data_IF_651915300179
#
_entry.id   IF_651915300179
#
_cell.length_a   1.000
_cell.length_b   1.000
_cell.length_c   1.000
_cell.angle_alpha   90.00
_cell.angle_beta   90.00
_cell.angle_gamma   90.00
#
_symmetry.space_group_name_H-M   'P 1'
#
loop_
_entity.id
_entity.type
_entity.pdbx_description
1 polymer ?
#
# COMPACT_ATOMS: atom_id res chain seq x y z
N UNK A 1 13.52 26.39 2.02
CA UNK A 1 13.06 26.13 0.62
C UNK A 1 12.82 27.57 -0.26
N UNK A 2 11.82 28.10 0.26
CA UNK A 2 10.91 29.10 -0.51
C UNK A 2 12.30 30.78 0.43
N UNK A 3 13.09 30.20 1.01
CA UNK A 3 13.60 31.46 1.70
C UNK A 3 15.36 31.44 0.66
N UNK A 4 15.29 30.27 -0.32
CA UNK A 4 16.28 30.59 -0.91
C UNK A 4 17.66 29.78 -0.55
N UNK A 5 17.27 28.79 0.81
CA UNK A 5 18.32 28.42 1.23
C UNK A 5 18.98 27.55 0.55
N UNK A 6 18.39 26.04 -0.07
CA UNK A 6 18.21 25.11 -0.96
C UNK A 6 17.71 25.36 -2.45
N UNK A 7 17.64 24.78 -3.49
CA UNK A 7 17.49 25.16 -4.74
C UNK A 7 16.42 24.00 -5.43
N UNK A 8 16.64 22.57 -4.41
CA UNK A 8 15.40 21.64 -5.17
C UNK A 8 14.71 20.91 -3.70
N UNK A 9 13.78 20.32 -3.74
CA UNK A 9 13.25 19.97 -2.93
C UNK A 9 11.86 18.56 -3.58
N UNK A 10 11.90 17.74 -3.22
CA UNK A 10 11.09 16.59 -3.34
C UNK A 10 10.30 16.54 -2.19
N UNK A 11 9.19 16.57 -2.79
CA UNK A 11 8.09 16.46 -1.31
C UNK A 11 7.11 15.47 -1.16
N UNK A 12 7.08 14.64 -0.39
CA UNK A 12 6.50 13.37 0.24
C UNK A 12 5.19 13.52 0.57
N UNK A 13 4.84 14.79 1.45
CA UNK A 13 3.45 15.08 1.79
C UNK A 13 2.69 16.08 1.15
N UNK A 14 1.52 15.18 1.09
CA UNK A 14 0.32 15.56 0.02
C UNK A 14 -0.74 16.46 0.61
N UNK A 15 -0.35 17.02 1.79
CA UNK A 15 -0.86 18.52 2.71
C UNK A 15 0.00 19.76 2.01
N UNK A 16 1.23 19.04 2.06
CA UNK A 16 2.59 19.93 2.28
C UNK A 16 2.44 20.68 0.67
N UNK A 17 2.55 19.89 0.04
CA UNK A 17 2.20 20.20 -1.80
C UNK A 17 1.06 20.97 -2.24
N UNK A 18 0.04 20.23 -1.48
CA UNK A 18 -1.57 21.04 -1.78
C UNK A 18 -1.37 22.66 -1.41
N UNK A 19 -0.70 22.86 -0.24
CA UNK A 19 -1.00 23.88 0.91
C UNK A 19 -0.06 24.88 0.89
N UNK A 20 1.44 24.75 0.53
CA UNK A 20 2.50 25.23 0.48
C UNK A 20 3.12 25.56 -0.82
N UNK A 21 2.54 25.10 -1.76
CA UNK A 21 3.48 25.18 -2.98
C UNK A 21 3.04 26.48 -3.94
N UNK A 22 2.49 27.11 -3.65
CA UNK A 22 1.82 28.67 -4.42
C UNK A 22 2.67 29.64 -3.60
N UNK A 23 2.09 30.81 -4.48
CA UNK A 23 2.11 32.25 -3.87
C UNK A 23 3.21 32.98 -4.88
N UNK A 24 3.34 33.96 -4.55
CA UNK A 24 4.38 35.53 -5.94
C UNK A 24 5.29 34.93 -6.69
N UNK A 25 5.86 34.16 -5.70
CA UNK A 25 7.12 33.45 -6.18
C UNK A 25 7.37 32.36 -7.15
N UNK A 26 5.89 31.60 -6.82
CA UNK A 26 5.91 30.57 -8.11
C UNK A 26 4.42 31.07 -8.87
N UNK A 27 4.07 32.28 -8.58
CA UNK A 27 3.18 33.08 -9.87
C UNK A 27 4.08 33.56 -11.03
N UNK A 28 5.31 34.48 -10.47
CA UNK A 28 6.25 35.11 -10.92
C UNK A 28 7.49 33.68 -11.82
N UNK A 29 7.03 32.33 -11.55
CA UNK A 29 8.18 31.42 -12.28
C UNK A 29 9.37 31.06 -11.67
N UNK A 30 9.69 32.01 -10.39
CA UNK A 30 10.92 31.51 -9.96
C UNK A 30 11.05 30.71 -9.37
N UNK A 31 10.02 29.85 -8.90
CA UNK A 31 10.15 28.35 -8.24
C UNK A 31 9.11 27.82 -9.45
N UNK A 32 9.27 26.41 -9.64
CA UNK A 32 8.67 25.59 -10.16
C UNK A 32 8.13 24.71 -9.36
N UNK A 33 6.80 24.52 -9.66
CA UNK A 33 6.06 23.60 -9.13
C UNK A 33 5.86 22.54 -9.82
N UNK A 34 6.36 20.91 -10.18
CA UNK A 34 5.92 20.14 -11.27
C UNK A 34 5.82 18.38 -10.88
N UNK A 35 5.18 18.01 -11.31
CA UNK A 35 4.90 16.33 -11.04
C UNK A 35 5.81 15.44 -12.20
N UNK A 36 6.68 15.08 -12.14
CA UNK A 36 7.27 13.96 -12.92
C UNK A 36 7.15 12.75 -12.87
N UNK A 37 6.54 12.03 -13.73
CA UNK A 37 6.37 11.29 -13.93
C UNK A 37 7.11 10.15 -14.05
N UNK A 38 6.89 8.74 -13.66
CA UNK A 38 8.07 7.81 -13.74
C UNK A 38 7.35 6.11 -13.58
N UNK A 39 8.27 5.44 -14.26
CA UNK A 39 7.64 3.57 -14.31
C UNK A 39 8.13 3.11 -13.18
N UNK A 40 8.57 3.26 -12.10
CA UNK A 40 8.69 2.95 -10.80
C UNK A 40 8.14 2.30 -10.31
N UNK A 41 8.31 0.48 -9.94
CA UNK A 41 7.09 -0.57 -9.03
C UNK A 41 7.26 0.48 -7.91
N UNK A 42 5.87 0.89 -7.12
CA UNK A 42 5.31 1.19 -5.89
C UNK A 42 4.92 0.20 -4.82
N UNK A 43 5.42 -1.28 -5.19
CA UNK A 43 4.90 -1.89 -4.23
C UNK A 43 3.63 -1.91 -3.96
N UNK A 44 3.80 -2.52 -2.65
CA UNK A 44 2.17 -2.22 -1.90
C UNK A 44 2.32 -2.09 -0.63
N UNK A 45 1.57 -0.16 -0.19
CA UNK A 45 1.85 -0.26 1.33
C UNK A 45 0.25 -0.22 1.69
N UNK A 46 0.25 -1.36 2.85
CA UNK A 46 -1.51 -1.40 3.53
C UNK A 46 -1.34 -1.35 4.73
N UNK A 47 -2.47 -1.71 5.70
CA UNK A 47 -2.96 -2.28 6.93
C UNK A 47 -2.66 -4.03 7.09
N UNK A 48 -1.43 -4.56 7.27
CA UNK A 48 -1.07 -5.59 7.40
C UNK A 48 -1.41 -6.38 8.27
N UNK A 49 -2.21 -7.37 8.19
CA UNK A 49 -2.84 -8.94 9.10
C UNK A 49 -1.32 -9.42 9.65
N UNK A 50 -1.30 -9.54 11.07
CA UNK A 50 -0.73 -10.87 11.78
C UNK A 50 -1.53 -12.17 11.51
N UNK A 51 -1.10 -12.98 10.86
CA UNK A 51 -1.88 -14.37 10.50
C UNK A 51 -1.36 -14.93 11.79
N UNK A 52 -0.46 -14.83 12.57
CA UNK A 52 -0.19 -15.71 13.68
C UNK A 52 -1.15 -15.16 14.82
N UNK A 53 -2.19 -14.66 14.45
CA UNK A 53 -3.08 -13.79 15.26
C UNK A 53 -4.66 -14.91 15.12
N UNK A 54 -5.23 -15.72 15.99
CA UNK A 54 -6.52 -16.22 15.12
C UNK A 54 -7.34 -15.63 14.61
N UNK A 55 -7.71 -14.87 15.37
CA UNK A 55 -8.80 -13.51 14.84
C UNK A 55 -9.07 -13.05 12.91
N UNK A 56 -7.24 -13.42 12.49
CA UNK A 56 -6.93 -13.17 11.24
C UNK A 56 -6.58 -14.52 10.17
N UNK A 57 -7.18 -15.57 11.15
CA UNK A 57 -6.96 -16.98 10.26
C UNK A 57 -7.44 -16.91 8.74
N UNK A 58 -8.83 -16.55 9.25
CA UNK A 58 -9.89 -16.91 8.15
C UNK A 58 -10.01 -15.74 7.19
N UNK A 59 -10.08 -15.76 5.53
CA UNK A 59 -9.27 -14.99 5.02
C UNK A 59 -10.87 -14.28 4.78
N UNK A 60 -11.96 -14.48 4.88
CA UNK A 60 -13.29 -13.60 5.04
C UNK A 60 -13.72 -12.64 6.11
N UNK A 61 -12.55 -13.20 7.29
CA UNK A 61 -12.38 -11.95 7.97
C UNK A 61 -11.82 -11.14 7.30
N UNK A 62 -10.57 -11.36 6.94
CA UNK A 62 -9.54 -10.29 6.21
C UNK A 62 -10.06 -9.75 5.05
N UNK A 63 -10.90 -10.06 4.58
CA UNK A 63 -11.97 -9.48 3.27
C UNK A 63 -12.82 -8.50 3.90
N UNK A 64 -13.48 -8.90 5.14
CA UNK A 64 -14.48 -8.25 5.62
C UNK A 64 -13.76 -6.64 6.23
N UNK A 65 -12.86 -7.12 6.73
CA UNK A 65 -12.30 -5.86 7.00
C UNK A 65 -11.62 -4.93 5.73
N UNK A 66 -11.25 -5.11 4.74
CA UNK A 66 -11.17 -4.38 4.02
C UNK A 66 -12.00 -3.09 3.33
N UNK A 67 -13.51 -3.64 3.59
CA UNK A 67 -15.14 -3.09 3.19
C UNK A 67 -14.98 -1.74 4.31
N UNK A 68 -14.29 -1.75 5.72
CA UNK A 68 -14.31 -1.13 6.37
C UNK A 68 -13.42 0.92 6.00
N UNK A 69 -12.52 -0.03 5.22
CA UNK A 69 -11.55 1.13 4.87
C UNK A 69 -11.74 2.14 3.54
N UNK A 70 -12.18 3.04 4.04
CA UNK A 70 -12.67 4.24 3.06
C UNK A 70 -11.59 4.89 2.35
N UNK A 71 -11.18 4.22 1.39
CA UNK A 71 -9.63 5.29 0.66
C UNK A 71 -10.48 6.45 0.12
N UNK A 72 -11.20 6.37 -0.87
CA UNK A 72 -12.02 7.17 -1.78
C UNK A 72 -12.53 8.94 -0.91
N UNK A 73 -12.95 8.39 0.40
CA UNK A 73 -12.90 9.73 1.45
C UNK A 73 -11.81 10.03 1.87
N UNK A 74 -10.62 9.00 2.18
CA UNK A 74 -9.62 9.73 2.74
C UNK A 74 -8.56 10.30 2.01
N UNK A 75 -8.51 9.98 0.39
CA UNK A 75 -8.06 10.67 -0.26
C UNK A 75 -8.72 12.06 -0.92
N UNK A 76 -10.02 12.15 -0.80
CA UNK A 76 -10.79 13.63 -0.93
C UNK A 76 -10.59 14.06 0.51
N UNK A 77 -10.61 13.87 1.45
CA UNK A 77 -10.39 14.49 3.07
C UNK A 77 -9.09 15.04 3.44
N UNK A 78 -8.30 14.23 3.40
CA UNK A 78 -6.94 13.99 3.91
C UNK A 78 -5.75 14.07 3.02
N UNK A 79 -5.83 13.49 1.53
CA UNK A 79 -4.99 13.78 0.85
C UNK A 79 -4.73 14.72 -0.71
N UNK A 80 -6.03 15.16 -0.43
CA UNK A 80 -6.22 16.40 -1.69
C UNK A 80 -6.27 15.77 -3.13
N UNK A 81 -6.91 14.22 -2.98
CA UNK A 81 -7.47 13.56 -4.32
C UNK A 81 -5.87 13.45 -5.03
N UNK A 82 -4.91 13.58 -4.61
CA UNK A 82 -3.11 13.18 -5.09
C UNK A 82 -3.07 11.55 -5.13
N UNK A 83 -3.60 10.52 -4.94
CA UNK A 83 -3.35 9.10 -4.52
C UNK A 83 -4.43 8.36 -5.72
N UNK A 84 -3.96 7.40 -5.59
CA UNK A 84 -4.65 6.04 -6.52
C UNK A 84 -4.59 4.87 -5.55
N UNK A 85 -5.80 3.97 -5.88
CA UNK A 85 -5.75 2.83 -4.52
C UNK A 85 -4.68 2.33 -5.43
N UNK A 86 -3.88 1.62 -4.54
CA UNK A 86 -3.21 0.03 -4.57
C UNK A 86 -3.86 -0.98 -5.20
N UNK A 87 -3.58 -1.66 -6.31
CA UNK A 87 -4.72 -2.99 -6.76
C UNK A 87 -3.72 -3.93 -7.14
N UNK A 88 -2.23 -4.05 -6.44
CA UNK A 88 -1.17 -5.35 -6.59
C UNK A 88 -0.13 -5.07 -5.92
N UNK A 89 0.69 -5.97 -5.28
CA UNK A 89 1.55 -5.56 -4.84
C UNK A 89 2.98 -5.09 -5.66
N UNK A 90 2.69 -5.34 -7.00
CA UNK A 90 4.11 -4.52 -7.94
C UNK A 90 2.82 -3.69 -8.51
N UNK A 91 2.39 -2.75 -8.55
CA UNK A 91 1.68 -1.77 -8.31
C UNK A 91 2.87 -0.77 -9.63
N UNK A 92 2.57 -0.07 -10.52
CA UNK A 92 2.70 0.54 -11.61
C UNK A 92 3.90 -0.28 -12.48
N UNK A 93 3.91 -0.97 -12.53
CA UNK A 93 4.96 -2.18 -13.42
C UNK A 93 4.40 -3.02 -14.25
N UNK A 94 5.09 -3.83 -15.09
CA UNK A 94 4.27 -4.37 -16.25
C UNK A 94 4.47 -5.83 -15.34
N UNK A 95 4.37 -5.98 -14.08
CA UNK A 95 4.66 -7.10 -13.30
C UNK A 95 3.53 -7.26 -12.54
N UNK A 96 2.21 -6.09 -12.74
CA UNK A 96 0.89 -6.11 -12.07
C UNK A 96 0.21 -7.05 -12.44
N UNK A 97 -0.44 -7.67 -11.81
CA UNK A 97 -1.58 -8.63 -12.16
C UNK A 97 -2.96 -8.09 -12.19
N UNK A 98 -4.11 -8.14 -13.42
CA UNK A 98 -4.88 -7.33 -14.05
C UNK A 98 -5.81 -8.20 -14.58
N UNK A 99 -7.01 -8.36 -14.55
CA UNK A 99 -8.16 -9.01 -15.05
C UNK A 99 -8.32 -10.27 -14.61
N UNK A 100 -8.70 -11.16 -15.58
CA UNK A 100 -8.46 -12.67 -15.52
C UNK A 100 -7.07 -13.56 -15.73
N UNK A 101 -6.35 -14.43 -14.96
CA UNK A 101 -5.27 -15.17 -15.42
C UNK A 101 -5.00 -15.50 -17.03
N UNK A 102 -4.23 -15.03 -17.33
CA UNK A 102 -3.81 -15.16 -19.46
C UNK A 102 -3.67 -17.15 -18.66
N UNK A 103 -3.76 -17.21 -20.02
CA UNK A 103 -3.37 -18.85 -20.42
C UNK A 103 -1.95 -19.32 -20.07
N UNK A 104 -0.96 -18.27 -20.12
CA UNK A 104 0.39 -18.49 -19.42
C UNK A 104 0.72 -18.30 -17.99
N UNK A 105 -0.34 -17.82 -17.29
CA UNK A 105 -0.42 -17.32 -15.65
C UNK A 105 -1.02 -18.94 -15.64
N UNK A 106 -1.90 -19.17 -16.49
CA UNK A 106 -3.01 -20.83 -15.78
C UNK A 106 -1.52 -21.61 -15.69
N UNK A 107 -0.96 -21.62 -16.30
CA UNK A 107 0.34 -22.59 -16.04
C UNK A 107 0.77 -23.51 -14.89
N UNK A 108 1.14 -22.15 -14.15
CA UNK A 108 1.63 -21.89 -12.48
C UNK A 108 0.07 -21.84 -11.65
N UNK A 109 -0.16 -21.68 -12.25
CA UNK A 109 -1.92 -21.57 -10.89
C UNK A 109 -2.83 -22.99 -10.79
N UNK A 110 -3.07 -23.65 -12.50
CA UNK A 110 -4.23 -24.55 -12.47
C UNK A 110 -3.73 -25.88 -11.14
N UNK A 111 -2.24 -26.20 -11.28
CA UNK A 111 -1.72 -27.25 -10.39
C UNK A 111 -1.99 -27.21 -9.43
N UNK A 112 -2.09 -25.53 -8.67
CA UNK A 112 -2.64 -25.33 -7.17
C UNK A 112 -3.62 -24.85 -7.09
N UNK A 113 -4.87 -25.33 -7.61
CA UNK A 113 -6.02 -24.73 -7.90
C UNK A 113 -7.05 -25.19 -6.60
N UNK A 114 -6.32 -26.20 -5.93
CA UNK A 114 -7.26 -27.09 -5.36
C UNK A 114 -6.52 -26.34 -3.37
N UNK A 115 -5.56 -25.26 -3.71
CA UNK A 115 -5.14 -24.85 -2.23
C UNK A 115 -4.97 -23.07 -2.61
N UNK A 116 -5.32 -22.12 -3.89
CA UNK A 116 -5.61 -21.66 -3.94
C UNK A 116 -7.43 -20.69 -3.81
N UNK A 117 -7.61 -19.64 -3.32
CA UNK A 117 -8.94 -19.27 -3.29
C UNK A 117 -9.77 -19.39 -5.04
N UNK A 118 -10.92 -19.55 -5.17
CA UNK A 118 -11.55 -19.75 -6.40
C UNK A 118 -11.57 -18.67 -7.00
N UNK A 119 -11.59 -17.51 -6.80
CA UNK A 119 -11.65 -16.47 -7.20
C UNK A 119 -10.23 -15.86 -8.24
N UNK A 120 -9.44 -16.64 -8.00
CA UNK A 120 -8.30 -16.20 -8.82
C UNK A 120 -8.43 -16.81 -9.55
N UNK A 121 -9.05 -17.76 -10.18
CA UNK A 121 -9.48 -18.18 -11.51
C UNK A 121 -10.63 -18.03 -12.21
N UNK A 122 -11.99 -17.20 -11.52
CA UNK A 122 -13.19 -16.91 -11.65
C UNK A 122 -13.64 -15.54 -12.06
N UNK A 123 -12.85 -14.60 -11.20
CA UNK A 123 -13.35 -13.16 -10.81
C UNK A 123 -12.02 -11.99 -11.36
N UNK A 124 -11.88 -11.33 -11.70
CA UNK A 124 -11.01 -9.72 -11.34
C UNK A 124 -10.85 -9.52 -9.97
N UNK A 125 -9.85 -9.34 -9.31
CA UNK A 125 -9.38 -8.99 -7.85
C UNK A 125 -9.78 -7.84 -8.27
N UNK A 126 -10.82 -6.90 -7.10
CA UNK A 126 -11.48 -5.47 -6.98
C UNK A 126 -10.74 -5.30 -5.75
N UNK A 127 -10.44 -4.27 -5.12
CA UNK A 127 -10.28 -3.69 -3.96
C UNK A 127 -12.45 -3.18 -3.66
N UNK A 128 -12.47 -2.74 -2.19
CA UNK A 128 -13.88 -2.46 -2.57
C UNK A 128 -13.46 -0.73 -2.84
N UNK A 129 -14.54 -0.37 -3.25
CA UNK A 129 -14.56 0.92 -3.80
C UNK A 129 -16.33 2.00 -3.16
N UNK A 130 -15.70 3.30 -2.79
CA UNK A 130 -16.92 3.80 -2.40
C UNK A 130 -16.72 4.75 -3.28
N UNK A 131 -18.43 6.05 -2.79
CA UNK A 131 -18.08 7.06 -3.79
C UNK A 131 -17.67 8.36 -2.81
N UNK A 132 -16.79 8.05 -1.83
CA UNK A 132 -15.75 9.06 -1.25
C UNK A 132 -16.92 9.58 -0.12
N UNK A 133 -18.48 9.87 0.21
CA UNK A 133 -19.19 10.31 0.57
C UNK A 133 -18.98 10.11 2.23
N UNK A 134 -18.47 8.95 2.81
CA UNK A 134 -17.72 8.24 4.01
C UNK A 134 -19.31 7.54 4.08
N UNK A 135 -20.37 7.42 3.26
CA UNK A 135 -21.47 6.31 3.51
C UNK A 135 -21.09 5.28 3.03
N UNK A 136 -20.61 4.10 4.01
CA UNK A 136 -20.49 2.83 3.40
C UNK A 136 -21.52 1.81 3.18
N UNK A 137 -22.73 2.42 4.08
CA UNK A 137 -23.40 1.12 3.93
C UNK A 137 -23.83 -0.07 3.57
N UNK A 138 -23.23 0.19 1.98
CA UNK A 138 -23.65 -1.53 1.87
C UNK A 138 -21.99 -2.16 1.74
N UNK A 139 -21.34 -1.05 1.87
CA UNK A 139 -19.69 -1.60 1.87
C UNK A 139 -19.39 -2.99 3.59
N UNK A 140 -20.29 -2.09 4.77
CA UNK A 140 -20.29 -2.76 5.73
C UNK A 140 -21.18 -3.57 5.76
N UNK A 141 -22.17 -3.82 5.00
CA UNK A 141 -23.64 -5.01 4.97
C UNK A 141 -22.75 -5.94 4.34
N UNK A 142 -21.96 -6.00 3.29
CA UNK A 142 -21.44 -6.79 3.20
C UNK A 142 -20.25 -7.63 4.03
N UNK A 143 -19.47 -6.87 4.26
CA UNK A 143 -18.70 -7.31 5.34
C UNK A 143 -19.39 -7.51 6.70
N UNK A 144 -20.00 -7.05 7.12
CA UNK A 144 -21.26 -7.65 8.09
C UNK A 144 -22.00 -9.06 8.10
N UNK A 145 -21.64 -9.59 6.44
CA UNK A 145 -22.36 -11.04 6.15
C UNK A 145 -21.25 -11.63 5.83
N UNK A 146 -19.65 -11.29 5.41
CA UNK A 146 -18.45 -11.92 5.18
C UNK A 146 -17.93 -12.50 7.09
N UNK A 147 -17.89 -11.48 7.66
CA UNK A 147 -17.69 -11.53 9.44
C UNK A 147 -18.97 -12.63 9.73
N UNK A 148 -20.12 -12.55 9.71
CA UNK A 148 -21.01 -13.61 9.89
C UNK A 148 -20.83 -14.93 9.57
N UNK A 149 -20.53 -15.56 8.25
CA UNK A 149 -19.97 -16.40 7.20
C UNK A 149 -18.84 -16.98 8.24
N UNK A 150 -18.26 -16.28 8.82
CA UNK A 150 -16.58 -16.65 9.35
C UNK A 150 -17.43 -16.78 10.68
N UNK A 151 -18.24 -16.96 11.28
CA UNK A 151 -18.41 -17.71 12.94
C UNK A 151 -18.53 -16.27 14.00
N UNK A 152 -18.51 -15.24 13.24
CA UNK A 152 -18.65 -13.96 14.02
C UNK A 152 -19.87 -13.13 14.00
N UNK A 153 -20.92 -13.26 15.01
CA UNK A 153 -21.81 -12.94 15.38
C UNK A 153 -22.04 -11.46 16.25
N UNK A 154 -23.03 -10.80 16.19
CA UNK A 154 -23.49 -9.55 16.77
C UNK A 154 -23.81 -10.55 17.97
N UNK A 155 -23.68 -10.22 19.12
CA UNK A 155 -24.05 -10.06 20.61
C UNK A 155 -25.47 -8.72 20.92
N UNK A 156 -26.62 -9.47 21.30
CA UNK A 156 -27.96 -8.71 21.49
C UNK A 156 -27.63 -7.47 22.35
N UNK A 157 -26.82 -7.88 23.39
CA UNK A 157 -26.41 -6.92 24.57
C UNK A 157 -25.55 -6.05 24.22
N UNK A 158 -24.26 -6.45 24.17
CA UNK A 158 -23.04 -5.69 24.18
C UNK A 158 -23.14 -4.86 22.25
N UNK A 159 -24.01 -5.63 21.60
CA UNK A 159 -23.43 -5.12 19.97
C UNK A 159 -22.44 -5.07 19.63
N UNK A 160 -21.60 -5.96 19.92
CA UNK A 160 -20.35 -6.25 19.77
C UNK A 160 -20.54 -7.86 18.97
N UNK A 161 -19.36 -7.69 17.96
CA UNK A 161 -18.93 -9.23 17.31
C UNK A 161 -18.27 -9.78 18.67
N UNK A 162 -18.71 -11.17 18.19
CA UNK A 162 -18.06 -12.31 18.82
C UNK A 162 -18.44 -13.79 18.79
N UNK A 163 -17.52 -14.32 18.55
CA UNK A 163 -17.38 -15.71 18.56
C UNK A 163 -18.02 -16.65 18.85
N UNK A 164 -17.99 -17.61 18.24
CA UNK A 164 -18.75 -19.24 19.42
C UNK A 164 -18.65 -19.36 20.92
N UNK A 165 -17.27 -19.01 21.62
CA UNK A 165 -16.92 -18.31 23.21
C UNK A 165 -17.47 -17.53 23.56
N UNK A 166 -18.14 -16.79 22.62
CA UNK A 166 -18.81 -15.40 23.72
C UNK A 166 -17.77 -14.20 23.56
N UNK A 167 -16.03 -14.26 23.00
CA UNK A 167 -15.36 -13.48 23.03
C UNK A 167 -15.28 -12.50 21.98
N UNK A 168 -15.27 -11.50 22.27
CA UNK A 168 -15.48 -9.84 21.67
C UNK A 168 -14.12 -9.51 20.48
N UNK A 169 -14.90 -9.85 19.23
CA UNK A 169 -13.92 -8.93 18.27
C UNK A 169 -12.63 -8.01 18.45
N UNK A 170 -11.50 -8.13 19.00
CA UNK A 170 -10.85 -6.95 19.11
C UNK A 170 -9.43 -6.84 18.70
N UNK A 171 -8.93 -6.18 18.74
CA UNK A 171 -7.17 -6.12 17.83
C UNK A 171 -6.83 -4.69 17.60
N UNK A 172 -5.51 -4.68 17.99
CA UNK A 172 -4.47 -3.39 18.02
C UNK A 172 -3.86 -3.06 16.82
N UNK A 173 -3.92 -2.14 16.12
CA UNK A 173 -3.35 -1.26 15.31
C UNK A 173 -1.66 -0.53 16.23
N UNK A 174 -0.32 -0.94 15.73
CA UNK A 174 0.72 -0.59 16.09
C UNK A 174 1.34 0.59 15.33
N UNK A 175 1.72 1.85 15.86
CA UNK A 175 1.95 2.41 14.83
C UNK A 175 3.37 3.06 15.37
N UNK A 176 4.61 3.42 14.74
CA UNK A 176 5.64 4.54 14.95
C UNK A 176 5.46 5.92 14.90
N UNK A 177 3.97 6.28 14.57
CA UNK A 177 4.06 7.98 14.09
C UNK A 177 2.53 8.39 14.17
N UNK A 178 2.53 9.47 15.02
CA UNK A 178 0.70 10.05 15.33
C UNK A 178 0.17 10.21 13.74
N UNK A 179 1.15 10.76 13.31
CA UNK A 179 0.88 11.06 11.80
C UNK A 179 -0.07 10.28 11.22
N UNK A 180 -0.49 8.93 11.24
CA UNK A 180 -1.01 8.14 10.76
C UNK A 180 -2.35 7.86 11.45
N UNK A 181 -2.36 8.38 12.89
CA UNK A 181 -4.09 8.19 13.25
C UNK A 181 -4.73 8.91 12.47
N UNK A 182 -5.10 9.74 12.11
CA UNK A 182 -5.48 10.87 11.34
C UNK A 182 -6.43 9.84 9.72
N UNK A 183 -5.51 8.60 9.80
CA UNK A 183 -6.03 7.78 8.43
C UNK A 183 -6.81 6.44 9.35
N UNK A 184 -6.24 5.86 10.65
CA UNK A 184 -6.57 5.02 11.25
C UNK A 184 -7.57 5.49 11.60
N UNK A 185 -8.39 6.43 12.09
CA UNK A 185 -9.52 7.01 13.59
C UNK A 185 -10.50 6.55 12.32
N UNK A 186 -10.60 7.12 10.65
CA UNK A 186 -11.90 7.16 10.28
C UNK A 186 -12.10 5.32 10.20
N UNK A 187 -11.36 4.76 10.13
CA UNK A 187 -11.18 3.20 9.76
C UNK A 187 -11.69 2.65 10.91
N UNK A 188 -11.37 3.00 12.34
CA UNK A 188 -11.81 2.75 14.18
C UNK A 188 -12.89 2.66 13.52
N UNK A 189 -13.52 3.94 13.39
CA UNK A 189 -15.28 4.19 13.35
C UNK A 189 -15.65 3.89 12.74
N UNK A 190 -15.20 3.25 11.86
CA UNK A 190 -16.42 2.24 10.87
C UNK A 190 -16.27 0.65 11.02
N UNK A 191 -15.31 0.66 11.57
CA UNK A 191 -15.15 -1.09 12.41
C UNK A 191 -16.03 -1.08 13.90
N UNK A 192 -16.23 -0.11 14.57
CA UNK A 192 -17.00 0.27 15.34
C UNK A 192 -18.52 0.13 15.16
N UNK A 193 -19.11 0.37 13.81
CA UNK A 193 -20.28 0.47 12.89
C UNK A 193 -20.56 -1.19 12.69
N UNK A 194 -19.38 -1.86 12.72
CA UNK A 194 -19.57 -3.79 12.98
C UNK A 194 -19.52 -4.07 14.23
N UNK A 195 -19.39 -3.69 15.08
CA UNK A 195 -19.33 -4.19 16.46
C UNK A 195 -17.86 -5.08 16.52
N UNK A 196 -16.89 -4.30 16.30
CA UNK A 196 -15.29 -4.45 16.22
C UNK A 196 -14.68 -3.27 16.78
N UNK A 197 -13.75 -3.72 17.78
CA UNK A 197 -13.05 -3.13 18.34
C UNK A 197 -11.52 -2.71 18.11
N UNK A 198 -11.17 -1.71 17.42
CA UNK A 198 -9.92 -1.29 17.26
C UNK A 198 -9.40 -0.12 18.12
N UNK A 199 -8.08 -0.84 19.13
CA UNK A 199 -7.59 -0.41 19.61
C UNK A 199 -6.15 0.36 18.72
N UNK A 200 -5.73 1.44 19.24
CA UNK A 200 -4.32 2.69 17.98
C UNK A 200 -3.56 2.76 19.12
N UNK A 201 -1.98 2.05 18.77
CA UNK A 201 -1.05 1.87 19.90
C UNK A 201 0.41 2.67 19.19
N UNK A 202 0.32 3.88 19.48
CA UNK A 202 1.79 4.38 19.18
C UNK A 202 2.55 4.54 20.14
N UNK A 203 3.89 3.81 19.21
CA UNK A 203 5.09 3.78 20.41
C UNK A 203 5.97 4.55 19.87
N UNK A 204 7.70 4.78 20.39
CA UNK A 204 8.62 5.58 19.85
C UNK A 204 9.14 4.44 18.72
N UNK A 205 10.19 4.54 17.70
CA UNK A 205 10.58 3.64 16.92
C UNK A 205 11.34 2.50 17.46
N UNK A 206 12.20 2.92 17.94
CA UNK A 206 12.94 1.50 19.00
C UNK A 206 12.08 0.49 19.49
N UNK A 207 10.95 0.55 20.27
CA UNK A 207 10.23 -0.36 20.71
C UNK A 207 9.08 -1.05 19.42
N UNK A 208 9.29 -0.03 18.16
CA UNK A 208 8.14 -0.51 17.01
C UNK A 208 9.10 -1.23 16.23
N UNK A 209 10.46 -1.08 15.80
CA UNK A 209 11.25 -2.14 15.73
C UNK A 209 11.23 -3.49 16.51
N UNK A 210 11.73 -3.08 17.77
CA UNK A 210 11.59 -4.86 18.62
C UNK A 210 10.23 -5.65 18.55
N UNK A 211 8.79 -4.53 18.49
CA UNK A 211 7.68 -5.33 18.27
C UNK A 211 7.52 -6.07 16.33
N UNK A 212 8.21 -5.42 15.90
CA UNK A 212 7.99 -5.70 14.35
C UNK A 212 8.84 -7.36 14.23
N UNK A 213 10.12 -7.34 14.72
CA UNK A 213 10.90 -8.45 14.96
C UNK A 213 10.87 -9.94 15.59
N UNK A 214 9.51 -9.51 17.05
CA UNK A 214 9.45 -10.46 17.09
C UNK A 214 7.87 -10.64 17.07
N UNK A 215 7.41 -10.02 16.32
CA UNK A 215 6.11 -10.25 15.96
C UNK A 215 4.96 -10.22 16.52
N UNK A 216 5.06 -8.94 17.69
CA UNK A 216 4.66 -9.02 18.78
C UNK A 216 3.50 -7.83 18.37
N UNK A 217 2.42 -7.80 17.36
CA UNK A 217 1.54 -7.09 17.04
C UNK A 217 0.14 -7.48 16.44
N UNK A 218 -0.89 -7.15 16.85
CA UNK A 218 -1.84 -7.53 15.84
C UNK A 218 -2.38 -7.22 14.58
N UNK A 219 -2.29 -5.70 14.31
CA UNK A 219 -2.13 -5.28 12.99
C UNK A 219 -0.73 -4.04 12.99
N UNK A 220 -0.47 -3.71 11.30
CA UNK A 220 0.86 -2.72 11.06
C UNK A 220 0.28 -1.79 10.10
N UNK A 221 1.07 -0.76 9.68
CA UNK A 221 1.14 -0.48 8.67
C UNK A 221 2.67 -0.84 7.72
N UNK A 222 2.52 -1.23 6.67
CA UNK A 222 4.12 -2.13 6.35
C UNK A 222 3.98 -1.43 4.75
N UNK A 223 5.10 -1.25 3.71
CA UNK A 223 6.02 -1.21 3.31
C UNK A 223 6.12 -2.08 2.69
N UNK A 224 5.85 -3.24 1.43
CA UNK A 224 6.32 -3.96 0.73
C UNK A 224 6.56 -3.44 -0.56
N UNK A 225 8.17 -3.28 -0.64
CA UNK A 225 8.89 -2.37 -2.03
C UNK A 225 8.86 -3.66 -2.86
N UNK A 226 9.02 -3.24 -4.26
CA UNK A 226 9.01 -4.34 -5.33
C UNK A 226 10.06 -3.52 -6.70
N UNK A 227 10.94 -4.43 -6.72
CA UNK A 227 11.52 -4.12 -7.92
C UNK A 227 11.18 -4.59 -9.66
N UNK A 228 12.29 -4.21 -10.45
CA UNK A 228 11.42 -5.17 -12.09
C UNK A 228 12.61 -5.95 -11.81
N UNK A 229 12.93 -6.15 -11.27
CA UNK A 229 13.56 -7.69 -10.94
C UNK A 229 13.59 -8.88 -9.86
N UNK A 230 11.88 -9.01 -9.45
CA UNK A 230 12.14 -9.67 -8.87
C UNK A 230 12.61 -11.30 -8.35
N UNK A 231 13.36 -11.40 -7.04
CA UNK A 231 14.08 -12.68 -7.22
C UNK A 231 14.22 -12.90 -5.35
N UNK A 232 15.10 -13.83 -4.72
CA UNK A 232 15.35 -13.79 -3.84
C UNK A 232 14.74 -13.86 -2.47
N UNK A 233 14.61 -12.10 -2.40
CA UNK A 233 14.10 -11.51 -1.19
C UNK A 233 12.44 -11.68 -1.50
N UNK A 234 11.75 -12.60 -2.46
CA UNK A 234 10.57 -12.78 -2.25
C UNK A 234 10.34 -13.93 -1.26
N UNK A 235 11.26 -15.06 -0.85
CA UNK A 235 11.19 -15.94 0.30
C UNK A 235 11.43 -15.05 1.33
N UNK A 236 11.72 -14.13 1.84
CA UNK A 236 11.94 -13.11 2.76
C UNK A 236 10.16 -12.38 2.85
N UNK A 237 9.77 -12.64 1.84
CA UNK A 237 8.33 -11.36 1.92
C UNK A 237 7.39 -12.49 2.36
N UNK A 238 7.47 -13.92 1.68
CA UNK A 238 6.11 -14.58 1.42
C UNK A 238 6.32 -16.07 1.81
N UNK A 239 7.90 -16.64 1.85
CA UNK A 239 7.61 -18.40 2.03
C UNK A 239 7.67 -18.73 3.09
N UNK A 240 7.14 -19.10 3.54
CA UNK A 240 6.13 -19.86 4.83
C UNK A 240 7.78 -21.09 5.91
N UNK A 241 8.71 -20.97 4.91
CA UNK A 241 9.94 -20.94 6.08
C UNK A 241 10.58 -19.40 6.51
N UNK A 242 10.35 -18.46 6.26
CA UNK A 242 10.63 -17.08 6.88
C UNK A 242 9.23 -16.55 7.78
N UNK A 243 7.94 -17.34 8.03
CA UNK A 243 7.01 -16.97 8.74
C UNK A 243 7.33 -16.98 10.67
N UNK A 244 8.48 -17.81 10.78
CA UNK A 244 8.40 -17.41 12.01
C UNK A 244 10.06 -17.37 12.59
N UNK A 245 10.72 -16.32 12.00
CA UNK A 245 12.29 -16.65 11.92
C UNK A 245 11.95 -14.81 12.52
N UNK A 246 12.33 -15.12 13.65
CA UNK A 246 12.54 -13.66 14.01
C UNK A 246 13.46 -12.52 13.54
N UNK A 247 12.83 -11.18 12.95
CA UNK A 247 13.38 -10.39 12.29
C UNK A 247 13.49 -10.51 10.93
N UNK A 248 12.37 -11.61 9.99
CA UNK A 248 12.22 -11.48 8.76
C UNK A 248 11.36 -10.24 8.50
N UNK A 249 11.36 -10.25 6.82
CA UNK A 249 10.35 -9.73 6.25
C UNK A 249 9.07 -10.51 6.11
N UNK A 250 9.06 -11.00 6.61
CA UNK A 250 7.65 -12.12 6.52
C UNK A 250 6.42 -11.45 7.63
N UNK A 251 6.25 -10.17 7.64
CA UNK A 251 5.79 -9.94 9.23
C UNK A 251 4.16 -10.13 8.94
N UNK A 252 3.37 -10.52 8.15
CA UNK A 252 1.97 -11.13 7.70
C UNK A 252 2.35 -12.26 8.46
N UNK A 253 3.40 -13.50 8.55
CA UNK A 253 3.35 -14.25 9.31
C UNK A 253 2.73 -15.62 8.30
N UNK A 254 2.75 -15.15 6.91
CA UNK A 254 2.68 -16.15 5.81
C UNK A 254 2.97 -17.46 5.36
N UNK A 255 1.99 -18.61 5.83
CA UNK A 255 2.57 -19.73 5.22
C UNK A 255 1.41 -20.97 4.82
N UNK A 256 1.75 -20.58 2.95
CA UNK A 256 0.93 -21.21 2.28
C UNK A 256 1.69 -22.07 1.32
N UNK A 257 1.23 -23.33 1.35
CA UNK A 257 2.17 -24.09 0.63
C UNK A 257 2.13 -23.42 -1.26
N UNK A 258 1.02 -23.00 -1.95
CA UNK A 258 0.69 -22.57 -3.30
C UNK A 258 1.74 -21.31 -3.34
N UNK A 259 1.69 -20.56 -2.23
CA UNK A 259 2.49 -18.90 -2.16
C UNK A 259 4.01 -19.55 -2.72
N UNK A 260 4.41 -20.22 -1.58
CA UNK A 260 5.69 -21.07 -1.57
C UNK A 260 6.71 -21.72 -2.96
N UNK A 261 5.27 -22.37 -3.72
CA UNK A 261 5.53 -22.88 -4.89
C UNK A 261 6.12 -21.35 -6.03
N UNK A 262 4.84 -20.65 -5.78
CA UNK A 262 5.02 -19.38 -7.14
C UNK A 262 6.25 -18.95 -6.41
N UNK A 263 5.94 -18.10 -5.78
CA UNK A 263 7.71 -17.86 -5.19
C UNK A 263 8.89 -18.75 -5.79
N UNK A 264 9.44 -19.84 -5.49
CA UNK A 264 10.30 -20.61 -6.02
C UNK A 264 10.05 -20.53 -7.75
N UNK A 265 8.78 -20.85 -7.83
CA UNK A 265 8.84 -20.73 -9.38
C UNK A 265 8.83 -19.22 -10.54
N UNK A 266 8.80 -18.43 -9.35
CA UNK A 266 9.28 -17.01 -10.02
C UNK A 266 10.89 -16.92 -9.73
N UNK A 267 11.56 -17.48 -8.83
CA UNK A 267 12.85 -17.46 -8.40
C UNK A 267 13.83 -17.88 -9.77
N UNK A 268 13.17 -19.35 -10.05
CA UNK A 268 13.42 -19.94 -11.43
C UNK A 268 13.13 -19.49 -12.40
N UNK A 269 12.81 -18.20 -12.63
CA UNK A 269 12.40 -17.62 -13.79
C UNK A 269 13.88 -17.61 -15.12
N UNK A 270 13.81 -18.24 -16.34
CA UNK A 270 14.43 -17.96 -17.27
C UNK A 270 14.77 -17.21 -17.92
N UNK A 271 13.86 -16.17 -17.82
CA UNK A 271 14.00 -15.07 -18.76
C UNK A 271 12.92 -14.24 -18.01
N UNK A 272 12.46 -12.68 -18.84
CA UNK A 272 11.91 -11.92 -18.92
C UNK A 272 10.39 -11.97 -18.72
N UNK A 273 10.27 -12.74 -19.90
CA UNK A 273 8.75 -12.86 -19.81
C UNK A 273 8.28 -13.74 -19.13
N UNK A 274 8.62 -14.95 -18.57
CA UNK A 274 8.82 -16.22 -17.92
C UNK A 274 8.53 -15.29 -16.20
N UNK A 275 9.75 -14.12 -16.01
CA UNK A 275 9.74 -13.51 -14.74
C UNK A 275 8.11 -12.94 -14.50
N UNK A 276 7.73 -12.17 -15.42
CA UNK A 276 6.97 -11.00 -15.29
C UNK A 276 5.51 -12.36 -15.78
N UNK A 277 4.94 -13.34 -16.40
CA UNK A 277 4.16 -14.21 -16.00
C UNK A 277 4.14 -15.30 -14.55
N UNK A 278 5.12 -15.37 -14.43
CA UNK A 278 5.42 -16.14 -12.79
C UNK A 278 5.06 -14.99 -11.30
N UNK A 279 5.63 -13.75 -11.60
CA UNK A 279 5.12 -12.46 -11.28
C UNK A 279 3.56 -12.18 -10.13
N UNK A 280 2.90 -11.93 -12.18
CA UNK A 280 1.84 -12.12 -11.81
C UNK A 280 0.56 -13.01 -11.56
N UNK A 281 1.12 -14.30 -11.91
CA UNK A 281 0.56 -15.56 -10.72
C UNK A 281 1.12 -15.75 -9.40
N UNK A 282 1.83 -15.12 -8.66
CA UNK A 282 1.95 -14.86 -7.49
C UNK A 282 1.18 -13.41 -6.81
N UNK A 283 0.97 -12.38 -7.89
CA UNK A 283 0.62 -11.43 -6.92
C UNK A 283 -1.10 -11.67 -6.85
N UNK A 284 -1.42 -12.12 -8.21
CA UNK A 284 -3.14 -13.17 -7.93
C UNK A 284 -3.02 -14.28 -6.60
N UNK A 285 -2.11 -15.00 -6.36
CA UNK A 285 -2.42 -15.66 -5.05
C UNK A 285 -2.22 -14.25 -4.08
N UNK A 286 -1.40 -13.81 -3.88
CA UNK A 286 -1.34 -12.88 -2.51
C UNK A 286 -2.39 -12.03 -2.32
N UNK A 287 -2.83 -11.36 -3.57
CA UNK A 287 -4.12 -10.43 -3.64
C UNK A 287 -5.54 -11.08 -3.02
N UNK A 288 -5.74 -12.06 -3.71
CA UNK A 288 -7.29 -13.43 -3.18
C UNK A 288 -7.06 -13.82 -1.84
N UNK A 289 -5.91 -13.61 -0.80
CA UNK A 289 -5.71 -13.94 0.13
C UNK A 289 -5.86 -12.93 1.32
N UNK A 290 -6.37 -12.06 0.86
CA UNK A 290 -6.51 -10.71 1.47
C UNK A 290 -5.49 -10.53 2.91
N UNK A 291 -4.03 -10.67 2.40
CA UNK A 291 -2.78 -10.69 3.72
C UNK A 291 -2.73 -9.48 4.14
N UNK A 292 -3.41 -7.74 3.17
CA UNK A 292 -3.41 -6.75 3.84
C UNK A 292 -4.80 -5.76 3.35
N UNK A 293 -4.79 -4.75 4.09
CA UNK A 293 -5.90 -3.99 3.71
C UNK A 293 -4.59 -2.90 2.36
N UNK A 294 -4.86 -3.25 1.31
CA UNK A 294 -4.21 -2.14 0.40
C UNK A 294 -4.42 -0.55 0.30
N UNK A 295 -3.39 -0.08 0.53
CA UNK A 295 -3.55 1.28 0.90
C UNK A 295 -3.37 2.17 -0.57
N UNK A 296 -2.64 3.16 -0.88
CA UNK A 296 -2.44 4.23 -2.00
C UNK A 296 -1.03 4.39 -2.47
N UNK A 297 -0.78 5.00 -3.05
CA UNK A 297 0.76 5.03 -3.99
C UNK A 297 0.09 5.96 -5.32
N UNK A 298 1.55 6.70 -5.88
CA UNK A 298 1.63 7.81 -6.50
C UNK A 298 2.54 7.67 -7.64
N UNK A 299 2.63 7.97 -8.84
CA UNK A 299 3.45 7.20 -10.12
C UNK A 299 4.45 8.66 -10.77
N UNK A 300 4.10 9.65 -10.07
CA UNK A 300 5.13 10.76 -10.35
C UNK A 300 5.98 11.46 -9.09
N UNK A 301 7.27 11.77 -9.16
CA UNK A 301 7.68 12.96 -8.06
C UNK A 301 6.94 14.30 -7.82
N UNK A 302 6.40 14.67 -6.42
CA UNK A 302 6.44 15.93 -6.27
C UNK A 302 7.52 16.45 -6.15
N UNK A 303 7.83 17.97 -7.21
CA UNK A 303 9.21 18.59 -6.94
C UNK A 303 9.11 19.98 -6.86
N UNK A 304 9.57 20.86 -6.40
CA UNK A 304 9.88 22.31 -5.90
C UNK A 304 11.18 22.37 -6.40
N UNK A 305 11.47 23.34 -7.22
CA UNK A 305 12.57 23.61 -8.03
C UNK A 305 12.81 25.65 -7.94
N UNK A 306 13.74 26.02 -7.55
CA UNK A 306 14.21 27.54 -8.23
C UNK A 306 14.82 26.77 -9.63
N UNK A 307 13.71 28.08 -10.45
CA UNK A 307 13.76 28.09 -11.77
C UNK A 307 14.88 28.83 -12.33
N UNK A 308 16.20 27.95 -11.65
CA UNK A 308 17.68 28.10 -12.33
C UNK A 308 18.39 27.12 -13.03
N UNK A 309 17.54 26.14 -13.19
CA UNK A 309 17.72 24.78 -13.72
C UNK A 309 17.37 24.33 -15.07
N UNK A 310 18.10 23.87 -16.39
CA UNK A 310 17.75 23.10 -17.44
C UNK A 310 17.86 21.52 -17.35
N UNK A 311 17.24 20.89 -17.94
CA UNK A 311 17.39 19.22 -17.93
C UNK A 311 17.07 18.98 -19.29
N UNK A 312 18.15 17.72 -19.62
CA UNK A 312 17.33 16.71 -21.05
C UNK A 312 16.29 17.01 -21.36
N UNK A 313 15.68 17.06 -22.73
CA UNK A 313 14.02 17.01 -23.10
C UNK A 313 13.73 15.22 -22.85
N UNK A 314 14.37 14.49 -22.48
CA UNK A 314 13.88 13.42 -22.15
C UNK A 314 13.98 12.85 -20.70
N UNK A 315 12.89 12.46 -19.93
CA UNK A 315 12.86 12.14 -18.99
C UNK A 315 13.20 10.76 -18.48
N UNK A 316 13.84 10.46 -17.72
CA UNK A 316 14.11 9.10 -17.31
C UNK A 316 13.09 7.99 -16.80
N UNK A 317 12.45 7.05 -17.27
CA UNK A 317 11.83 6.13 -16.79
C UNK A 317 11.73 5.96 -15.08
N UNK A 318 12.92 5.99 -14.42
CA UNK A 318 12.67 4.94 -13.59
C UNK A 318 13.52 6.14 -12.58
N UNK A 319 13.36 7.14 -12.40
CA UNK A 319 14.19 8.20 -11.44
C UNK A 319 13.95 9.80 -12.13
N UNK A 320 14.75 10.94 -11.29
CA UNK A 320 14.25 12.07 -11.51
C UNK A 320 15.83 12.69 -12.18
N UNK A 321 16.18 12.13 -12.60
CA UNK A 321 17.36 12.17 -13.27
C UNK A 321 18.58 13.33 -13.11
N UNK A 322 18.57 13.61 -11.83
CA UNK A 322 19.11 15.01 -11.12
C UNK A 322 20.40 14.97 -11.28
N UNK A 323 21.16 13.97 -11.97
CA UNK A 323 22.65 13.91 -11.71
C UNK A 323 22.99 14.62 -13.70
N UNK A 324 21.32 14.48 -14.38
CA UNK A 324 22.34 15.46 -15.55
C UNK A 324 21.23 16.71 -15.80
N UNK A 325 20.64 17.12 -14.79
CA UNK A 325 19.89 18.50 -14.48
C UNK A 325 21.82 19.39 -14.34
N UNK A 326 21.39 20.50 -14.95
CA UNK A 326 22.44 21.74 -15.13
C UNK A 326 22.09 22.93 -14.55
N UNK A 327 23.20 23.85 -13.92
CA UNK A 327 22.04 25.25 -13.81
C UNK A 327 22.60 26.29 -14.92
N UNK A 328 21.68 26.70 -15.45
CA UNK A 328 21.45 27.23 -16.76
C UNK A 328 21.45 28.75 -16.40
N UNK A 329 22.82 29.28 -16.69
CA UNK A 329 22.87 31.01 -16.82
C UNK A 329 22.02 32.07 -16.59
N UNK A 330 21.29 32.05 -17.94
CA UNK A 330 20.46 32.96 -18.47
C UNK A 330 19.07 33.03 -17.77
N UNK A 331 18.77 31.60 -16.61
CA UNK A 331 17.65 31.55 -15.90
C UNK A 331 17.94 32.18 -14.54
N UNK A 332 19.46 31.51 -14.03
CA UNK A 332 19.80 31.57 -12.99
C UNK A 332 20.11 32.88 -12.42
N UNK A 333 20.85 34.39 -13.68
CA UNK A 333 20.89 35.19 -13.63
C UNK A 333 19.51 36.15 -13.31
N UNK A 334 18.52 35.09 -14.05
CA UNK A 334 16.98 35.97 -13.51
C UNK A 334 16.25 35.59 -12.65
N UNK A 335 16.78 34.43 -11.80
CA UNK A 335 16.04 34.15 -10.29
C UNK A 335 16.76 34.97 -9.13
N UNK A 336 18.36 35.19 -9.65
CA UNK A 336 18.94 35.63 -9.01
C UNK A 336 18.43 37.92 -8.88
N UNK A 337 18.35 38.32 -9.60
CA UNK A 337 17.92 39.50 -10.06
C UNK A 337 16.29 39.68 -9.27
N UNK A 338 15.77 38.80 -9.63
CA UNK A 338 14.29 39.02 -8.83
C UNK A 338 14.35 38.74 -7.52
N UNK A 339 15.13 37.74 -6.79
CA UNK A 339 15.34 37.41 -5.47
C UNK A 339 15.31 38.45 -4.07
N UNK A 340 16.12 39.14 -4.94
CA UNK A 340 17.10 40.24 -3.90
C UNK A 340 15.86 41.56 -3.58
N UNK A 341 14.64 41.54 -3.98
CA UNK A 341 13.18 42.42 -4.22
C UNK A 341 13.01 41.55 -3.09
#
# INVERSE_FOLDING_TARGET
FSAGEYNFRQENNSKDWATMYGGPKYDQQLIIKEEIYHELPRGMQGFAYNLRRAIFQDARVREALGYAFDFEWSNQNLFYGQYRRSTSYYTNSEMASSGLPSEAELKYLEPLKDQLPSGVFTTEFKVPVSDGSGNLRSQLRQAGALLSAAGWKVDANSRKRVNSAGEPFSFEILLVSPAFERIVLPFKKNLERLGIDLSVRVVDPSQYVNRLRSFDFDMVVTVIGQSLSPGNEQREFWHSESADLEGSRNLIGIRNPAVDQLVESLIAAPNRQELIIRTKALDRALLWNYYLIPHWHINYFRVGYWNRFSRPSVTPKYGLGLLTWWEDPTKAAKVDSQNKN
#
